data_IF_144046268330
#
_entry.id   IF_144046268330
#
_cell.length_a   1.000
_cell.length_b   1.000
_cell.length_c   1.000
_cell.angle_alpha   90.00
_cell.angle_beta   90.00
_cell.angle_gamma   90.00
#
_symmetry.space_group_name_H-M   'P 1'
#
loop_
_entity.id
_entity.type
_entity.pdbx_description
1 polymer ?
#
# COMPACT_ATOMS: atom_id res chain seq x y z
N UNK A 1 3.92 15.04 18.01
CA UNK A 1 3.31 16.43 18.76
C UNK A 1 1.69 16.42 18.43
N UNK A 2 1.11 16.40 17.11
CA UNK A 2 0.20 16.64 16.94
C UNK A 2 -1.03 15.54 17.65
N UNK A 3 -1.12 14.64 17.78
CA UNK A 3 -1.79 13.40 18.87
C UNK A 3 -1.59 14.20 19.72
N UNK A 4 -0.65 15.47 20.93
CA UNK A 4 -0.56 15.49 22.28
C UNK A 4 -1.11 16.62 22.28
N UNK A 5 -1.79 17.34 20.88
CA UNK A 5 -2.31 18.73 21.07
C UNK A 5 -1.46 19.90 20.39
N UNK A 6 -0.21 19.19 20.12
CA UNK A 6 1.04 20.62 19.69
C UNK A 6 0.04 21.36 18.56
N UNK A 7 0.39 22.20 18.07
CA UNK A 7 0.37 22.98 16.52
C UNK A 7 1.61 22.74 15.79
N UNK A 8 1.95 21.83 14.71
CA UNK A 8 2.98 21.58 14.38
C UNK A 8 3.28 21.83 13.10
N UNK A 9 2.03 21.74 12.28
CA UNK A 9 1.91 21.81 10.64
C UNK A 9 2.92 22.74 10.16
N UNK A 10 2.90 23.73 10.38
CA UNK A 10 4.09 24.89 9.81
C UNK A 10 5.19 24.34 9.65
N UNK A 11 6.27 23.84 11.18
CA UNK A 11 7.31 23.37 11.39
C UNK A 11 7.40 22.18 10.27
N UNK A 12 5.93 21.40 10.18
CA UNK A 12 6.37 20.08 9.33
C UNK A 12 6.09 20.36 8.02
N UNK A 13 5.53 21.94 7.68
CA UNK A 13 6.17 21.63 6.03
C UNK A 13 6.99 22.48 5.52
N UNK A 14 7.16 23.25 6.18
CA UNK A 14 8.73 24.00 6.49
C UNK A 14 9.82 23.27 5.94
N UNK A 15 9.94 21.85 6.82
CA UNK A 15 10.64 20.82 7.28
C UNK A 15 10.78 20.26 5.71
N UNK A 16 9.49 19.64 5.53
CA UNK A 16 8.73 19.39 3.89
C UNK A 16 9.73 19.78 2.86
N UNK A 17 9.34 20.94 2.46
CA UNK A 17 10.48 21.72 1.73
C UNK A 17 11.68 21.54 2.10
N UNK A 18 12.05 22.18 3.03
CA UNK A 18 13.90 21.68 2.89
C UNK A 18 14.65 19.97 2.76
N UNK A 19 13.66 19.59 2.98
CA UNK A 19 13.79 17.97 2.32
C UNK A 19 13.62 17.84 1.13
N UNK A 20 12.83 18.26 0.71
CA UNK A 20 12.34 18.44 -1.09
C UNK A 20 13.56 18.64 -1.43
N UNK A 21 13.65 20.01 -1.13
CA UNK A 21 15.20 21.01 -1.64
C UNK A 21 16.29 19.44 -1.79
N UNK A 22 16.64 19.15 -1.10
CA UNK A 22 17.89 18.34 -0.81
C UNK A 22 17.80 16.87 -1.83
N UNK A 23 16.94 16.44 -1.85
CA UNK A 23 16.45 15.16 -2.48
C UNK A 23 16.41 15.48 -4.02
N UNK A 24 15.82 16.71 -4.17
CA UNK A 24 16.13 16.94 -5.98
C UNK A 24 17.25 17.61 -6.28
N UNK A 25 18.27 18.10 -5.47
CA UNK A 25 20.00 17.87 -5.51
C UNK A 25 20.20 16.48 -5.98
N UNK A 26 19.72 15.51 -4.58
CA UNK A 26 20.38 13.96 -4.89
C UNK A 26 19.84 13.78 -6.22
N UNK A 27 18.98 13.60 -6.60
CA UNK A 27 18.01 13.07 -8.19
C UNK A 27 18.82 13.57 -8.83
N UNK A 28 18.81 15.09 -8.75
CA UNK A 28 20.08 15.53 -9.91
C UNK A 28 21.46 14.54 -10.14
N UNK A 29 21.90 15.01 -9.05
CA UNK A 29 23.16 14.11 -8.71
C UNK A 29 23.09 12.70 -9.88
N UNK A 30 21.82 12.20 -9.27
CA UNK A 30 21.60 10.15 -9.73
C UNK A 30 21.81 10.52 -11.22
N UNK A 31 20.91 11.34 -11.65
CA UNK A 31 20.42 11.90 -13.10
C UNK A 31 21.62 11.94 -13.71
N UNK A 32 22.18 12.86 -13.24
CA UNK A 32 23.68 13.01 -14.18
C UNK A 32 24.44 12.12 -14.56
N UNK A 33 24.23 11.23 -13.38
CA UNK A 33 25.66 9.86 -13.44
C UNK A 33 24.89 8.56 -14.20
N UNK A 34 23.94 8.70 -14.34
CA UNK A 34 22.84 7.69 -14.85
C UNK A 34 22.54 8.43 -16.23
N UNK A 35 23.03 9.14 -16.44
CA UNK A 35 22.28 9.59 -18.16
C UNK A 35 22.56 9.26 -19.41
N UNK A 36 23.67 9.06 -19.33
CA UNK A 36 24.26 7.67 -20.87
C UNK A 36 23.62 6.24 -20.66
N UNK A 37 23.44 5.70 -19.18
CA UNK A 37 22.97 4.51 -18.71
C UNK A 37 21.11 4.52 -19.33
N UNK A 38 20.77 5.50 -18.78
CA UNK A 38 19.63 5.48 -18.85
C UNK A 38 18.68 5.79 -19.97
N UNK A 39 19.45 6.67 -21.03
CA UNK A 39 18.58 7.23 -22.76
C UNK A 39 17.39 7.72 -22.58
N UNK A 40 17.47 8.77 -21.26
CA UNK A 40 15.73 9.81 -21.57
C UNK A 40 16.12 10.67 -21.80
N UNK A 41 15.08 11.02 -22.11
CA UNK A 41 14.48 12.56 -22.61
C UNK A 41 14.88 13.30 -21.41
N UNK A 42 15.26 14.66 -21.64
CA UNK A 42 15.39 15.46 -20.35
C UNK A 42 14.28 16.16 -19.88
N UNK A 43 13.41 15.99 -20.51
CA UNK A 43 11.74 16.19 -19.94
C UNK A 43 11.14 15.24 -19.14
N UNK A 44 11.16 14.13 -19.28
CA UNK A 44 10.96 12.76 -18.46
C UNK A 44 11.86 13.16 -16.85
N UNK A 45 13.00 13.61 -16.75
CA UNK A 45 13.57 14.21 -15.86
C UNK A 45 13.19 15.24 -15.08
N UNK A 46 13.09 16.04 -15.77
CA UNK A 46 12.20 17.31 -15.11
C UNK A 46 10.54 17.05 -14.59
N UNK A 47 9.58 15.75 -15.36
CA UNK A 47 8.48 15.66 -14.76
C UNK A 47 9.02 14.95 -13.50
N UNK A 48 9.90 14.20 -13.34
CA UNK A 48 10.62 13.44 -11.26
C UNK A 48 11.03 14.57 -10.91
N UNK A 49 11.72 15.72 -11.06
CA UNK A 49 12.29 16.31 -10.30
C UNK A 49 10.66 17.35 -9.75
N UNK A 50 9.94 17.76 -10.53
CA UNK A 50 8.66 18.51 -9.79
C UNK A 50 7.40 17.58 -9.28
N UNK A 51 7.82 16.21 -9.44
CA UNK A 51 7.26 15.43 -8.56
C UNK A 51 7.81 15.13 -7.04
N UNK A 52 8.57 15.59 -6.56
CA UNK A 52 9.38 14.83 -5.96
C UNK A 52 9.01 16.02 -4.29
N UNK A 53 8.89 17.42 -4.51
CA UNK A 53 8.26 18.41 -3.68
C UNK A 53 6.84 18.02 -3.46
N UNK A 54 6.28 18.13 -4.37
CA UNK A 54 4.74 17.56 -4.28
C UNK A 54 4.31 16.04 -3.64
N UNK A 55 5.33 14.77 -3.85
CA UNK A 55 5.12 13.87 -3.16
C UNK A 55 5.57 14.26 -1.31
N UNK A 56 6.47 14.61 -1.43
CA UNK A 56 7.16 15.12 0.33
C UNK A 56 5.98 16.20 0.83
N UNK A 57 5.54 17.05 0.20
CA UNK A 57 4.73 17.92 0.83
C UNK A 57 3.26 17.13 1.48
N UNK A 58 2.80 16.19 0.10
CA UNK A 58 1.30 15.32 0.42
C UNK A 58 1.81 14.43 1.67
N UNK A 59 3.26 13.69 1.75
CA UNK A 59 3.35 12.32 2.69
C UNK A 59 3.45 13.69 4.02
N UNK A 60 3.72 14.59 3.94
CA UNK A 60 3.90 15.05 5.38
C UNK A 60 2.33 15.75 6.05
N UNK A 61 1.31 16.26 5.10
CA UNK A 61 0.07 16.70 5.21
C UNK A 61 -0.70 15.48 5.85
N UNK A 62 -0.43 13.99 5.11
CA UNK A 62 -0.81 12.59 5.73
C UNK A 62 -0.27 12.55 7.29
N UNK A 63 1.08 12.51 7.26
CA UNK A 63 1.75 11.98 8.53
C UNK A 63 1.05 13.23 9.51
N UNK A 64 0.79 14.15 9.58
CA UNK A 64 0.33 15.20 10.83
C UNK A 64 -1.09 15.11 10.64
N UNK A 65 -1.65 14.25 9.67
CA UNK A 65 -3.39 13.68 9.24
C UNK A 65 -3.85 12.41 10.30
N UNK A 66 -2.40 11.43 10.43
CA UNK A 66 -2.79 10.44 11.21
C UNK A 66 -2.39 10.61 12.48
N UNK A 67 -1.57 11.72 12.79
CA UNK A 67 -1.31 12.53 14.37
C UNK A 67 -2.56 13.12 14.80
N UNK A 68 -3.29 13.66 14.21
CA UNK A 68 -4.62 14.68 14.79
C UNK A 68 -5.69 14.14 14.14
N UNK A 69 -5.91 13.92 12.87
CA UNK A 69 -7.66 13.74 12.46
C UNK A 69 -7.33 12.87 11.31
N UNK A 70 -7.41 11.39 12.12
CA UNK A 70 -7.51 10.15 10.60
C UNK A 70 -8.27 10.13 9.11
N UNK A 71 -9.13 10.70 9.54
CA UNK A 71 -10.51 10.96 9.01
C UNK A 71 -10.13 11.80 7.88
N UNK A 72 -9.12 12.43 7.99
CA UNK A 72 -9.14 13.55 6.96
C UNK A 72 -8.32 12.88 6.07
N UNK A 73 -7.45 11.61 6.39
CA UNK A 73 -6.72 11.52 4.83
C UNK A 73 -7.73 10.20 4.19
N UNK A 74 -8.59 9.81 5.07
CA UNK A 74 -10.01 9.53 3.85
C UNK A 74 -10.46 9.84 3.10
N UNK A 75 -10.74 11.40 3.67
CA UNK A 75 -11.48 12.33 2.40
C UNK A 75 -10.11 12.50 1.54
N UNK A 76 -8.76 13.14 1.91
CA UNK A 76 -7.87 13.32 1.10
C UNK A 76 -7.83 11.94 0.10
N UNK A 77 -7.35 10.72 0.62
CA UNK A 77 -7.41 9.78 -0.64
C UNK A 77 -8.77 9.76 -1.58
N UNK A 78 -9.98 10.17 -0.87
CA UNK A 78 -10.89 9.64 -1.60
C UNK A 78 -10.75 10.98 -2.81
N UNK A 79 -10.28 12.30 -2.41
CA UNK A 79 -10.28 13.32 -3.53
C UNK A 79 -9.09 13.11 -4.56
N UNK A 80 -7.86 12.49 -4.38
CA UNK A 80 -7.16 12.34 -4.91
C UNK A 80 -7.48 11.22 -6.16
N UNK A 81 -8.31 10.14 -5.72
CA UNK A 81 -8.62 9.22 -7.02
C UNK A 81 -9.38 9.40 -7.76
N UNK A 82 -10.07 10.27 -7.46
CA UNK A 82 -11.28 11.10 -7.97
C UNK A 82 -10.45 12.58 -8.97
N UNK A 83 -9.47 13.17 -8.31
CA UNK A 83 -8.82 14.52 -9.37
C UNK A 83 -8.10 13.17 -10.25
N UNK A 84 -7.83 11.91 -10.09
CA UNK A 84 -6.38 11.46 -10.58
C UNK A 84 -7.39 10.89 -11.75
N UNK A 85 -8.40 10.46 -11.55
CA UNK A 85 -8.87 9.65 -13.10
C UNK A 85 -9.27 10.92 -13.83
N UNK A 86 -10.24 12.01 -13.07
CA UNK A 86 -10.88 12.79 -13.74
C UNK A 86 -9.26 13.87 -14.72
N UNK A 87 -8.41 14.25 -14.19
CA UNK A 87 -7.39 14.81 -15.11
C UNK A 87 -7.02 14.54 -15.94
N UNK A 88 -6.87 12.97 -15.82
CA UNK A 88 -5.84 11.65 -16.55
C UNK A 88 -6.63 12.06 -17.95
N UNK A 89 -8.37 11.52 -17.64
CA UNK A 89 -9.40 11.76 -19.15
C UNK A 89 -9.06 12.93 -19.73
N UNK A 90 -8.85 14.08 -19.05
CA UNK A 90 -8.83 15.72 -19.66
C UNK A 90 -7.19 15.19 -20.40
N UNK A 91 -5.71 15.29 -19.91
CA UNK A 91 -4.95 15.57 -19.73
C UNK A 91 -4.31 14.22 -21.18
N UNK A 92 -4.72 12.95 -20.99
CA UNK A 92 -4.32 11.76 -21.98
C UNK A 92 -5.20 11.73 -22.71
N UNK A 93 -6.55 11.53 -22.90
CA UNK A 93 -7.41 11.43 -23.98
C UNK A 93 -7.64 12.60 -24.19
N UNK A 94 -8.57 13.90 -24.18
CA UNK A 94 -8.72 15.41 -24.59
C UNK A 94 -7.18 16.26 -25.23
N UNK A 95 -6.38 16.05 -24.59
CA UNK A 95 -5.17 16.90 -24.47
C UNK A 95 -4.40 16.13 -25.45
N UNK A 96 -4.08 14.80 -25.14
CA UNK A 96 -3.43 13.92 -26.22
C UNK A 96 -1.84 14.17 -25.09
N UNK A 97 -1.12 14.09 -24.44
CA UNK A 97 -0.43 14.65 -23.90
C UNK A 97 0.41 13.33 -23.46
N UNK A 98 0.07 12.08 -23.74
CA UNK A 98 0.73 10.47 -23.43
C UNK A 98 1.20 10.82 -22.05
N UNK A 99 1.88 10.44 -21.76
CA UNK A 99 3.38 10.23 -20.38
C UNK A 99 3.35 11.52 -19.85
N UNK A 100 3.15 12.48 -20.49
CA UNK A 100 3.33 13.91 -19.97
C UNK A 100 2.03 14.22 -19.24
N UNK A 101 0.98 13.84 -19.81
CA UNK A 101 -0.46 13.70 -19.15
C UNK A 101 -0.23 12.87 -18.34
N UNK A 102 0.10 12.00 -17.82
CA UNK A 102 -0.11 10.88 -16.69
C UNK A 102 0.61 11.62 -15.35
N UNK A 103 1.67 11.97 -15.82
CA UNK A 103 2.35 12.46 -14.93
C UNK A 103 2.16 14.04 -14.13
N UNK A 104 1.31 14.71 -15.06
CA UNK A 104 0.80 16.13 -14.72
C UNK A 104 -0.50 15.76 -13.75
N UNK A 105 -1.63 14.89 -14.45
CA UNK A 105 -2.52 14.20 -13.90
C UNK A 105 -2.57 13.85 -12.10
N UNK A 106 -1.39 13.57 -12.06
CA UNK A 106 -0.76 12.48 -10.58
C UNK A 106 -0.53 13.94 -9.98
N UNK A 107 0.18 14.65 -10.26
CA UNK A 107 0.98 15.81 -9.54
C UNK A 107 -0.12 16.95 -9.34
N UNK A 108 -1.33 16.96 -9.93
CA UNK A 108 -2.72 17.82 -9.92
C UNK A 108 -3.35 16.94 -8.87
N UNK A 109 -3.84 15.89 -8.58
CA UNK A 109 -4.23 14.99 -7.59
C UNK A 109 -3.53 14.87 -6.43
N UNK A 110 -1.82 14.94 -6.52
CA UNK A 110 -1.54 14.90 -5.38
C UNK A 110 -1.50 16.22 -4.48
N UNK A 111 -1.50 17.60 -5.22
CA UNK A 111 -1.76 18.99 -4.75
C UNK A 111 -2.97 18.99 -4.25
N UNK A 112 -4.04 18.51 -4.96
CA UNK A 112 -5.67 18.42 -4.03
C UNK A 112 -5.58 17.79 -3.48
N UNK A 113 -4.93 16.60 -2.86
CA UNK A 113 -5.18 15.69 -2.21
C UNK A 113 -4.41 16.55 -0.39
N UNK A 114 -3.14 16.94 -1.00
CA UNK A 114 -2.20 17.58 0.19
C UNK A 114 -3.19 19.22 0.42
N UNK A 115 -3.24 19.67 -0.20
CA UNK A 115 -4.27 21.23 0.23
C UNK A 115 -5.66 20.90 0.66
N UNK A 116 -6.41 19.91 0.58
CA UNK A 116 -7.38 19.71 1.15
C UNK A 116 -7.00 19.30 2.88
N UNK A 117 -5.86 18.12 2.64
CA UNK A 117 -5.26 18.10 4.30
C UNK A 117 -5.05 19.11 5.25
N UNK A 118 -4.16 19.82 4.26
CA UNK A 118 -4.03 21.30 4.96
C UNK A 118 -4.91 21.81 5.24
N UNK A 119 -6.02 22.01 4.59
CA UNK A 119 -6.95 23.09 5.15
C UNK A 119 -7.88 22.26 6.04
N UNK A 120 -7.96 21.14 5.97
CA UNK A 120 -8.60 19.86 7.24
C UNK A 120 -8.05 20.09 8.87
N UNK A 121 -6.84 20.85 8.50
CA UNK A 121 -6.00 20.80 9.65
C UNK A 121 -5.14 22.44 9.94
N UNK A 122 -5.99 23.34 9.43
CA UNK A 122 -5.58 24.61 9.30
C UNK A 122 -5.24 25.39 10.71
N UNK A 123 -6.26 24.71 11.79
CA UNK A 123 -6.48 24.64 13.51
C UNK A 123 -4.86 24.55 14.44
N UNK A 124 -4.60 23.99 13.43
CA UNK A 124 -3.00 23.20 14.17
C UNK A 124 -1.66 23.32 13.68
N UNK A 125 -1.73 24.77 12.75
CA UNK A 125 -0.68 25.15 11.73
C UNK A 125 0.10 26.19 12.49
N UNK A 126 -0.58 26.47 13.54
CA UNK A 126 0.88 26.93 14.78
C UNK A 126 2.09 27.52 14.15
N UNK A 127 2.89 28.18 14.78
CA UNK A 127 4.07 29.05 14.61
C UNK A 127 5.28 28.19 14.03
N UNK A 128 6.27 28.45 13.10
CA UNK A 128 7.83 27.66 13.08
C UNK A 128 8.11 27.71 14.24
N UNK A 129 8.85 26.43 14.28
CA UNK A 129 9.57 26.96 15.68
C UNK A 129 11.00 26.04 14.76
N UNK A 130 12.12 26.05 14.84
CA UNK A 130 13.38 25.65 14.36
C UNK A 130 13.92 24.43 15.09
N UNK A 131 13.71 24.81 16.65
CA UNK A 131 14.06 24.01 17.71
C UNK A 131 13.33 22.69 17.50
N UNK A 132 11.94 22.46 17.42
CA UNK A 132 11.20 21.67 16.77
C UNK A 132 11.23 20.47 15.80
N UNK A 133 12.07 21.13 14.78
CA UNK A 133 12.24 20.96 13.23
C UNK A 133 14.02 20.14 13.58
N UNK A 134 14.65 20.42 14.28
CA UNK A 134 16.06 19.82 15.04
C UNK A 134 15.55 18.54 15.83
N UNK A 135 15.06 18.89 16.52
CA UNK A 135 14.23 17.63 17.31
C UNK A 135 14.03 16.22 16.66
N UNK A 136 12.95 16.76 15.71
CA UNK A 136 12.47 15.26 14.50
C UNK A 136 13.82 14.95 14.07
N UNK A 137 14.37 15.97 13.20
CA UNK A 137 15.94 14.96 12.40
C UNK A 137 16.75 14.58 13.42
N UNK A 138 16.84 14.78 14.96
CA UNK A 138 17.48 13.65 15.66
C UNK A 138 17.01 12.70 15.83
N UNK A 139 15.54 12.43 16.02
CA UNK A 139 14.61 11.03 15.98
C UNK A 139 14.71 10.67 14.84
N UNK A 140 14.96 10.85 13.26
CA UNK A 140 14.92 10.33 11.94
C UNK A 140 15.73 9.05 12.44
N UNK A 141 17.10 8.88 13.40
CA UNK A 141 17.76 7.58 13.43
C UNK A 141 16.95 6.04 14.25
N UNK A 142 14.91 7.10 14.40
CA UNK A 142 14.24 5.66 14.52
C UNK A 142 13.63 5.15 13.08
N UNK A 143 12.74 6.02 12.09
CA UNK A 143 12.28 5.43 11.07
C UNK A 143 13.75 4.84 10.06
N UNK A 144 14.92 4.91 10.27
CA UNK A 144 15.89 5.30 9.21
C UNK A 144 16.12 3.70 8.64
N UNK A 145 15.85 2.62 9.51
CA UNK A 145 15.78 1.35 9.13
C UNK A 145 15.08 1.16 8.46
N UNK A 146 13.59 1.33 8.65
CA UNK A 146 12.39 1.37 7.92
C UNK A 146 12.58 1.77 7.10
N UNK A 147 13.44 2.87 6.49
CA UNK A 147 13.57 3.91 5.20
C UNK A 147 14.09 3.13 4.60
N UNK A 148 15.35 2.74 4.99
CA UNK A 148 16.67 1.79 3.99
C UNK A 148 15.91 0.28 4.11
N UNK A 149 15.37 -0.01 4.66
CA UNK A 149 14.57 -1.47 4.18
C UNK A 149 13.39 -1.35 3.14
N UNK A 150 12.80 -0.37 3.54
CA UNK A 150 11.81 -0.07 2.23
C UNK A 150 12.64 0.04 1.01
N UNK A 151 14.10 1.13 0.82
CA UNK A 151 14.99 1.41 -0.31
C UNK A 151 15.06 0.20 -1.00
N UNK A 152 15.67 -0.62 -0.11
CA UNK A 152 16.15 -1.67 -0.39
C UNK A 152 15.42 -2.69 -0.98
N UNK A 153 14.19 -2.75 -0.67
CA UNK A 153 12.99 -3.73 -0.99
C UNK A 153 12.53 -3.44 -2.39
N UNK A 154 12.64 -1.96 -2.99
CA UNK A 154 11.68 -1.07 -3.58
C UNK A 154 13.37 -1.48 -5.03
N UNK A 155 14.16 -2.05 -4.55
CA UNK A 155 15.17 -2.02 -6.08
C UNK A 155 15.05 -3.47 -6.91
N UNK A 156 14.21 -3.59 -6.69
CA UNK A 156 13.39 -5.02 -7.56
C UNK A 156 13.15 -4.67 -9.07
N UNK A 157 11.94 -3.29 -9.08
CA UNK A 157 11.85 -2.83 -10.08
C UNK A 157 13.16 -2.59 -11.19
N UNK A 158 14.29 -2.12 -10.30
CA UNK A 158 15.33 -1.45 -10.61
C UNK A 158 16.07 -2.57 -11.57
N UNK A 159 16.66 -3.94 -10.34
CA UNK A 159 17.29 -4.47 -10.84
C UNK A 159 16.78 -5.61 -12.10
N UNK A 160 15.12 -5.70 -11.72
CA UNK A 160 14.71 -6.52 -12.93
C UNK A 160 14.64 -6.16 -14.43
N UNK A 161 14.86 -4.53 -14.40
CA UNK A 161 14.97 -3.85 -15.85
C UNK A 161 16.50 -3.91 -16.15
N UNK A 162 17.19 -3.94 -15.35
CA UNK A 162 18.83 -4.01 -15.81
C UNK A 162 19.45 -5.01 -15.81
N UNK A 163 18.87 -6.12 -14.85
CA UNK A 163 19.66 -7.70 -15.35
C UNK A 163 19.03 -8.44 -16.72
N UNK A 164 17.82 -8.45 -16.58
CA UNK A 164 16.89 -9.32 -17.66
C UNK A 164 17.49 -8.72 -18.98
N UNK A 165 17.27 -6.85 -19.12
CA UNK A 165 17.39 -6.00 -20.30
C UNK A 165 16.39 -5.86 -20.91
N UNK A 166 15.23 -6.18 -21.01
CA UNK A 166 13.93 -5.39 -21.57
C UNK A 166 12.73 -5.48 -20.06
N UNK A 167 12.32 -4.76 -20.72
CA UNK A 167 10.84 -3.96 -19.69
C UNK A 167 10.03 -5.22 -20.19
N UNK A 168 9.67 -5.78 -20.72
CA UNK A 168 8.43 -6.72 -20.90
C UNK A 168 8.08 -7.72 -19.81
N UNK A 169 9.15 -8.20 -18.67
CA UNK A 169 8.41 -8.91 -18.29
C UNK A 169 7.98 -7.69 -16.50
N UNK A 170 8.97 -7.09 -16.75
CA UNK A 170 8.11 -5.87 -15.65
C UNK A 170 6.89 -4.99 -16.16
N UNK A 171 6.43 -5.41 -17.50
CA UNK A 171 5.11 -5.15 -18.02
C UNK A 171 3.97 -5.69 -17.44
N UNK A 172 4.20 -7.14 -17.47
CA UNK A 172 3.35 -8.33 -17.09
C UNK A 172 3.77 -8.45 -15.38
N UNK A 173 4.56 -7.71 -14.83
CA UNK A 173 4.54 -7.71 -13.64
C UNK A 173 3.68 -6.56 -12.48
N UNK A 174 3.82 -5.28 -13.28
CA UNK A 174 3.76 -4.19 -12.94
C UNK A 174 2.16 -3.94 -13.24
N UNK A 175 1.44 -4.62 -14.55
CA UNK A 175 -0.46 -5.13 -14.52
C UNK A 175 -1.06 -5.70 -13.62
N UNK A 176 0.03 -7.15 -13.16
CA UNK A 176 -0.32 -8.10 -12.50
C UNK A 176 -0.83 -7.36 -10.64
N UNK A 177 0.90 -6.67 -10.80
CA UNK A 177 0.81 -5.99 -9.12
C UNK A 177 -0.30 -4.58 -9.22
N UNK A 178 -0.21 -4.08 -10.03
CA UNK A 178 -1.69 -2.65 -9.75
C UNK A 178 -3.23 -3.65 -9.28
N UNK A 179 -3.39 -4.75 -9.49
CA UNK A 179 -5.08 -5.79 -9.73
C UNK A 179 -4.45 -6.27 -8.14
N UNK A 180 -3.03 -6.69 -7.46
CA UNK A 180 -2.97 -7.73 -6.43
C UNK A 180 -2.95 -6.32 -5.54
N UNK A 181 -2.46 -5.00 -5.68
CA UNK A 181 -2.49 -3.97 -4.55
C UNK A 181 -3.86 -3.56 -3.90
N UNK A 182 -4.87 -4.07 -4.61
CA UNK A 182 -5.96 -4.05 -4.20
C UNK A 182 -6.48 -4.64 -3.15
N UNK A 183 -5.83 -5.94 -3.20
CA UNK A 183 -6.23 -7.36 -1.61
C UNK A 183 -5.55 -6.57 -0.78
N UNK A 184 -4.21 -6.01 -0.79
CA UNK A 184 -3.72 -5.24 0.40
C UNK A 184 -4.32 -3.87 0.72
N UNK A 185 -5.39 -3.43 0.47
CA UNK A 185 -6.18 -2.10 1.01
C UNK A 185 -6.95 -2.57 2.46
N UNK A 186 -6.91 -3.93 2.65
CA UNK A 186 -7.89 -3.85 3.94
C UNK A 186 -6.38 -3.50 5.12
N UNK A 187 -5.58 -3.06 4.61
CA UNK A 187 -4.19 -2.63 5.65
C UNK A 187 -4.59 -1.36 5.80
N UNK A 188 -5.50 -0.19 5.35
CA UNK A 188 -5.87 0.83 5.88
C UNK A 188 -6.17 0.89 7.03
N UNK A 189 -7.25 -0.06 7.06
CA UNK A 189 -8.03 -0.43 8.61
C UNK A 189 -7.05 -0.67 9.71
N UNK A 190 -6.27 -1.45 9.60
CA UNK A 190 -5.13 -2.13 10.32
C UNK A 190 -4.17 -0.58 11.19
N UNK A 191 -4.30 0.33 10.18
CA UNK A 191 -3.56 1.80 10.77
C UNK A 191 -3.87 2.56 12.24
N UNK A 192 -5.43 2.55 12.24
CA UNK A 192 -5.79 2.79 13.33
C UNK A 192 -5.76 1.92 14.87
N UNK A 193 -5.20 0.87 14.40
CA UNK A 193 -4.74 -0.03 15.91
C UNK A 193 -3.19 0.50 16.43
N UNK A 194 -2.33 0.69 16.02
CA UNK A 194 -1.01 1.35 16.50
C UNK A 194 -1.56 2.41 17.46
N UNK A 195 -2.65 3.41 16.99
CA UNK A 195 -2.61 4.46 18.35
C UNK A 195 -3.60 4.23 19.34
N UNK A 196 -4.13 3.48 18.78
CA UNK A 196 -5.39 2.58 20.20
C UNK A 196 -4.43 1.83 21.11
N UNK A 197 -3.34 1.32 20.68
CA UNK A 197 -2.11 0.23 21.51
C UNK A 197 -1.44 1.20 22.31
N UNK A 198 -1.01 2.19 21.54
CA UNK A 198 -0.25 3.50 22.20
C UNK A 198 -1.56 4.35 23.77
N UNK A 199 -2.57 4.24 23.18
CA UNK A 199 -3.65 4.49 24.72
C UNK A 199 -3.96 3.42 25.71
N UNK A 200 -3.00 2.56 25.88
CA UNK A 200 -3.63 1.41 26.68
C UNK A 200 -4.41 0.04 25.92
N UNK A 201 -4.89 0.14 24.87
CA UNK A 201 -5.52 -0.79 24.33
C UNK A 201 -4.85 -2.30 24.26
N UNK A 202 -5.35 -3.46 24.33
CA UNK A 202 -5.09 -4.68 24.80
C UNK A 202 -5.55 -6.03 23.66
N UNK A 203 -5.69 -6.90 24.01
CA UNK A 203 -5.65 -7.95 23.26
C UNK A 203 -6.92 -8.16 21.97
N UNK A 204 -8.15 -7.82 23.62
CA UNK A 204 -9.24 -7.24 22.12
C UNK A 204 -9.59 -6.57 21.56
N UNK A 205 -9.01 -5.50 21.24
CA UNK A 205 -8.53 -4.71 20.41
C UNK A 205 -8.10 -5.45 18.91
N UNK A 206 -6.84 -5.91 19.43
CA UNK A 206 -5.97 -6.87 18.12
C UNK A 206 -6.84 -8.10 17.42
N UNK A 207 -7.42 -8.49 18.27
CA UNK A 207 -8.58 -9.48 17.85
C UNK A 207 -9.76 -8.59 16.92
N UNK A 208 -10.73 -7.92 17.72
CA UNK A 208 -11.57 -7.09 16.47
C UNK A 208 -10.94 -6.53 15.74
N UNK A 209 -9.82 -5.89 15.96
CA UNK A 209 -9.22 -4.98 14.69
C UNK A 209 -8.73 -6.34 13.33
N UNK A 210 -7.90 -7.96 13.46
CA UNK A 210 -7.86 -8.69 12.86
C UNK A 210 -9.07 -8.90 12.23
N UNK A 211 -10.09 -9.34 12.79
CA UNK A 211 -11.66 -9.53 12.57
C UNK A 211 -12.15 -8.73 11.66
N UNK A 212 -11.97 -7.50 11.90
CA UNK A 212 -12.50 -6.29 10.74
C UNK A 212 -11.63 -6.01 9.53
N UNK A 213 -10.24 -6.53 9.95
CA UNK A 213 -9.26 -6.48 8.20
C UNK A 213 -9.73 -7.38 7.99
N UNK A 214 -9.81 -9.10 7.90
CA UNK A 214 -10.33 -9.92 7.05
C UNK A 214 -11.67 -10.07 6.87
N UNK A 215 -12.59 -9.25 7.53
CA UNK A 215 -13.55 -9.36 6.86
C UNK A 215 -13.76 -8.74 5.31
N UNK A 216 -12.73 -7.62 5.14
CA UNK A 216 -12.46 -7.37 4.09
C UNK A 216 -11.03 -7.62 3.39
N UNK A 217 -10.61 -8.31 3.88
CA UNK A 217 -9.50 -8.81 3.48
C UNK A 217 -9.75 -10.59 2.55
N UNK A 218 -10.58 -10.46 3.13
CA UNK A 218 -11.01 -12.29 2.15
C UNK A 218 -11.45 -12.21 1.13
N UNK A 219 -12.50 -11.29 1.17
CA UNK A 219 -13.54 -11.17 -0.22
C UNK A 219 -12.58 -10.30 -1.08
N UNK A 220 -11.72 -9.27 -0.98
CA UNK A 220 -10.99 -8.93 -1.62
C UNK A 220 -10.02 -10.03 -2.35
N UNK A 221 -9.46 -10.83 -1.90
CA UNK A 221 -8.46 -12.24 -2.65
C UNK A 221 -9.17 -12.70 -3.07
N UNK A 222 -10.36 -13.22 -3.01
CA UNK A 222 -11.40 -13.96 -4.31
C UNK A 222 -11.66 -13.40 -5.16
N UNK A 223 -12.15 -12.21 -4.86
CA UNK A 223 -12.33 -10.95 -6.00
C UNK A 223 -11.14 -10.74 -7.01
N UNK A 224 -10.26 -10.62 -6.38
CA UNK A 224 -9.13 -10.85 -7.26
C UNK A 224 -8.51 -12.21 -8.10
N UNK A 225 -8.54 -12.80 -7.46
CA UNK A 225 -9.01 -14.27 -7.95
C UNK A 225 -9.73 -14.74 -8.79
N UNK A 226 -10.88 -14.34 -8.93
CA UNK A 226 -11.89 -14.36 -9.92
C UNK A 226 -12.04 -13.24 -11.33
N UNK A 227 -11.85 -12.06 -10.71
CA UNK A 227 -12.13 -11.17 -11.85
C UNK A 227 -10.57 -10.81 -11.64
N UNK A 228 -9.50 -11.30 -11.60
CA UNK A 228 -7.92 -10.54 -12.05
C UNK A 228 -7.45 -10.99 -13.62
N UNK A 229 -7.94 -12.25 -14.32
CA UNK A 229 -7.90 -12.11 -15.77
C UNK A 229 -8.74 -10.76 -16.18
N UNK A 230 -10.21 -11.05 -16.08
CA UNK A 230 -11.21 -10.21 -16.97
C UNK A 230 -10.47 -8.78 -16.49
N UNK A 231 -9.65 -8.13 -15.70
CA UNK A 231 -9.53 -6.90 -15.27
C UNK A 231 -8.26 -6.35 -15.93
N UNK A 232 -7.36 -7.57 -15.78
CA UNK A 232 -5.85 -7.51 -16.73
C UNK A 232 -6.07 -7.71 -18.47
N UNK A 233 -6.71 -7.77 -18.98
CA UNK A 233 -7.57 -8.21 -20.20
C UNK A 233 -7.99 -6.28 -20.53
N UNK A 234 -8.94 -6.47 -19.34
CA UNK A 234 -9.63 -4.81 -19.89
C UNK A 234 -7.97 -3.73 -19.76
N UNK A 235 -7.13 -3.96 -19.06
CA UNK A 235 -6.09 -3.06 -19.20
C UNK A 235 -5.28 -2.87 -20.44
N UNK A 236 -5.10 -4.21 -20.90
CA UNK A 236 -4.49 -4.74 -22.47
C UNK A 236 -4.72 -6.01 -22.85
N UNK A 237 -5.04 -6.76 -23.57
CA UNK A 237 -5.60 -7.88 -23.93
C UNK A 237 -4.31 -9.08 -23.57
N UNK A 238 -2.97 -8.73 -24.11
CA UNK A 238 -1.80 -9.44 -23.86
C UNK A 238 -1.61 -9.49 -22.24
N UNK A 239 -2.40 -8.57 -21.13
CA UNK A 239 -2.10 -8.97 -19.87
C UNK A 239 -3.02 -10.31 -19.25
N UNK A 240 -3.60 -10.52 -20.10
CA UNK A 240 -4.51 -11.68 -19.41
C UNK A 240 -3.63 -12.66 -19.37
N UNK A 241 -2.00 -12.76 -19.90
CA UNK A 241 -1.05 -13.81 -19.99
C UNK A 241 -0.40 -13.67 -18.27
N UNK A 242 -0.51 -12.41 -17.53
CA UNK A 242 -0.17 -12.27 -16.56
C UNK A 242 -1.08 -13.07 -15.13
N UNK A 243 -2.22 -13.71 -15.36
CA UNK A 243 -3.24 -13.74 -14.92
C UNK A 243 -2.73 -14.74 -13.42
N UNK A 244 -1.67 -15.75 -13.99
CA UNK A 244 -0.91 -16.64 -12.87
C UNK A 244 0.21 -16.05 -11.75
N UNK A 245 0.64 -14.93 -12.64
CA UNK A 245 1.24 -13.84 -11.71
C UNK A 245 0.37 -12.69 -10.81
N UNK A 246 -0.96 -12.65 -11.14
CA UNK A 246 -1.63 -12.11 -10.51
C UNK A 246 -2.23 -13.30 -9.15
N UNK A 247 -2.39 -14.35 -9.37
CA UNK A 247 -2.65 -15.24 -8.07
C UNK A 247 -2.17 -15.05 -7.39
N UNK A 248 -0.19 -15.18 -7.52
CA UNK A 248 0.61 -15.16 -6.79
C UNK A 248 0.62 -14.33 -5.80
N UNK A 249 0.85 -12.93 -6.79
CA UNK A 249 0.81 -11.53 -6.06
C UNK A 249 -0.56 -11.53 -5.07
N UNK A 250 -1.33 -11.75 -5.63
CA UNK A 250 -2.74 -11.99 -4.97
C UNK A 250 -2.87 -12.57 -3.56
N UNK A 251 -2.53 -13.67 -3.25
CA UNK A 251 -2.07 -14.14 -2.08
C UNK A 251 -0.89 -13.51 -1.35
N UNK A 252 0.41 -13.40 -1.60
CA UNK A 252 1.50 -12.21 -1.44
C UNK A 252 1.04 -11.26 -0.66
N UNK A 253 0.14 -10.71 -1.00
CA UNK A 253 -0.33 -9.33 -0.52
C UNK A 253 -1.17 -8.98 0.28
N UNK A 254 -1.94 -10.22 0.20
CA UNK A 254 -2.92 -10.72 1.44
C UNK A 254 -2.03 -10.73 2.51
N UNK A 255 -1.03 -11.57 2.02
CA UNK A 255 -0.33 -11.98 3.46
C UNK A 255 0.57 -10.83 4.24
N UNK A 256 1.45 -10.21 3.11
CA UNK A 256 1.87 -9.31 3.53
C UNK A 256 0.76 -7.99 4.01
N UNK A 257 -0.42 -7.72 4.02
CA UNK A 257 -1.00 -7.58 4.66
C UNK A 257 -1.62 -7.69 6.50
N UNK A 258 -0.99 -8.66 6.47
CA UNK A 258 -0.93 -9.47 7.86
C UNK A 258 0.27 -9.15 8.10
N UNK A 259 1.20 -8.78 7.30
CA UNK A 259 2.76 -8.19 7.89
C UNK A 259 2.45 -6.83 8.80
N UNK A 260 1.80 -6.17 8.06
CA UNK A 260 1.33 -4.62 8.42
C UNK A 260 0.68 -4.88 10.13
N UNK A 261 -0.22 -5.92 10.22
CA UNK A 261 -1.07 -6.00 11.01
C UNK A 261 -0.34 -6.31 12.54
N UNK A 262 0.75 -7.52 12.34
CA UNK A 262 1.55 -7.52 13.02
C UNK A 262 2.31 -6.51 13.80
N UNK A 263 3.24 -5.83 12.73
CA UNK A 263 4.14 -4.62 12.50
C UNK A 263 2.99 -3.32 13.57
N UNK A 264 1.97 -3.34 13.39
CA UNK A 264 1.23 -2.12 14.19
C UNK A 264 1.03 -2.54 15.46
N UNK A 265 0.83 -4.12 15.44
CA UNK A 265 1.24 -4.44 17.50
C UNK A 265 2.41 -4.42 17.96
N UNK A 266 3.48 -4.87 17.15
CA UNK A 266 4.70 -4.50 17.90
C UNK A 266 5.23 -3.21 18.22
N UNK A 267 4.65 -2.46 17.28
CA UNK A 267 4.99 -0.68 17.29
C UNK A 267 3.87 0.04 18.34
N UNK A 268 2.73 -0.46 18.57
CA UNK A 268 1.99 -0.14 19.17
C UNK A 268 2.21 -0.36 20.94
N UNK A 269 2.66 -1.71 20.78
CA UNK A 269 3.01 -1.98 22.51
C UNK A 269 4.47 -1.39 22.69
N UNK A 270 5.17 -0.89 21.44
CA UNK A 270 6.65 -0.86 22.42
C UNK A 270 6.57 0.58 22.93
N UNK A 271 7.31 0.42 24.82
CA UNK A 271 7.29 1.75 25.42
C UNK A 271 8.61 2.77 24.46
N UNK A 272 8.97 2.69 24.07
CA UNK A 272 9.82 3.87 22.85
C UNK A 272 9.31 4.56 22.15
N UNK A 273 7.98 4.32 21.77
CA UNK A 273 6.95 5.74 21.46
C UNK A 273 6.06 6.59 22.00
N UNK A 274 6.21 5.84 23.21
CA UNK A 274 5.07 6.38 24.32
C UNK A 274 6.00 7.46 25.26
N UNK A 275 7.20 7.33 24.92
CA UNK A 275 8.06 8.40 25.77
C UNK A 275 8.64 9.43 24.71
N UNK A 276 8.82 10.88 25.83
CA UNK A 276 9.18 11.98 24.67
C UNK A 276 10.82 12.10 24.55
N UNK A 277 11.87 11.22 25.50
CA UNK A 277 13.27 11.46 25.97
C UNK A 277 13.93 10.24 25.74
N UNK A 278 13.39 9.24 24.74
CA UNK A 278 13.87 8.45 24.65
C UNK A 278 15.62 8.68 23.97
N UNK A 279 16.44 8.21 24.37
CA UNK A 279 17.72 7.70 23.84
C UNK A 279 18.17 6.79 23.00
N UNK A 280 19.12 6.99 21.80
CA UNK A 280 19.47 6.22 20.96
C UNK A 280 19.60 4.67 21.74
N UNK A 281 19.93 4.70 23.01
CA UNK A 281 20.16 3.23 23.31
C UNK A 281 18.97 2.51 23.56
N UNK A 282 17.87 3.00 24.05
CA UNK A 282 16.89 3.02 24.61
C UNK A 282 16.26 2.28 23.45
N UNK A 283 16.15 3.19 22.30
CA UNK A 283 15.88 2.73 20.80
C UNK A 283 16.26 1.32 20.35
N UNK A 284 18.01 0.90 20.15
CA UNK A 284 18.45 0.09 19.46
C UNK A 284 18.12 -0.85 20.94
N UNK A 285 17.74 -0.92 21.59
CA UNK A 285 16.88 -1.83 22.64
C UNK A 285 15.83 -2.24 21.95
N UNK A 286 15.36 -1.83 21.65
CA UNK A 286 13.84 -2.10 21.32
C UNK A 286 13.10 -3.31 20.44
N UNK A 287 11.74 -2.94 20.54
CA UNK A 287 11.66 -4.27 19.65
C UNK A 287 11.38 -3.82 18.42
N UNK A 288 10.77 -2.59 18.60
CA UNK A 288 10.64 -1.93 17.13
C UNK A 288 11.97 -1.77 15.94
N UNK A 289 13.35 -1.46 17.24
CA UNK A 289 14.44 -1.80 16.18
C UNK A 289 14.83 -2.86 15.99
N UNK A 290 14.87 -4.48 16.75
CA UNK A 290 14.80 -5.19 16.66
C UNK A 290 13.79 -6.21 15.16
N UNK A 291 12.89 -5.37 15.13
CA UNK A 291 11.91 -5.55 14.36
C UNK A 291 12.02 -5.23 12.29
N UNK A 292 13.04 -3.61 12.70
CA UNK A 292 13.24 -3.03 11.57
C UNK A 292 14.64 -3.66 10.75
N UNK A 293 15.13 -4.10 11.84
CA UNK A 293 16.58 -4.60 11.39
C UNK A 293 16.01 -6.01 10.60
N UNK A 294 15.37 -6.97 11.07
CA UNK A 294 14.49 -7.85 10.60
C UNK A 294 14.26 -8.19 9.19
N UNK A 295 13.34 -6.71 9.24
CA UNK A 295 12.40 -5.99 7.60
C UNK A 295 13.68 -6.03 6.98
N UNK A 296 15.31 -5.14 7.29
CA UNK A 296 16.20 -5.33 6.50
C UNK A 296 16.49 -6.19 5.80
N UNK A 297 16.90 -6.91 6.56
CA UNK A 297 17.68 -8.31 6.60
C UNK A 297 16.83 -9.19 5.61
N UNK A 298 15.20 -9.30 5.72
CA UNK A 298 14.50 -9.98 4.97
C UNK A 298 14.28 -8.95 3.61
N UNK A 299 14.33 -7.94 3.48
CA UNK A 299 14.33 -7.15 2.39
C UNK A 299 15.62 -7.07 1.35
N UNK A 300 16.57 -7.07 1.61
CA UNK A 300 17.82 -7.85 1.36
C UNK A 300 17.72 -9.20 0.65
N UNK A 301 17.44 -9.82 1.64
CA UNK A 301 17.51 -11.48 0.87
C UNK A 301 16.16 -11.66 -0.32
N UNK A 302 14.95 -10.84 0.02
CA UNK A 302 14.31 -10.90 -1.25
C UNK A 302 15.20 -10.43 -2.28
N UNK A 303 15.29 -9.17 -2.67
CA UNK A 303 16.20 -8.49 -3.80
C UNK A 303 17.41 -9.99 -3.71
N UNK A 304 18.01 -9.97 -3.12
CA UNK A 304 19.00 -11.09 -3.56
C UNK A 304 18.38 -12.09 -4.14
N UNK A 305 17.61 -12.93 -3.80
CA UNK A 305 16.27 -13.89 -4.58
C UNK A 305 15.83 -13.35 -5.82
N UNK A 306 15.21 -12.25 -5.73
CA UNK A 306 14.96 -11.51 -6.84
C UNK A 306 15.87 -11.58 -7.79
N UNK A 307 17.24 -11.24 -7.62
CA UNK A 307 18.35 -10.67 -8.37
C UNK A 307 18.86 -12.29 -9.53
N UNK A 308 19.12 -13.57 -8.55
CA UNK A 308 18.80 -14.38 -8.32
C UNK A 308 18.21 -15.18 -9.70
N UNK A 309 16.97 -14.99 -9.53
CA UNK A 309 15.36 -15.61 -10.46
C UNK A 309 15.72 -15.23 -11.43
N UNK A 310 15.94 -13.33 -11.67
CA UNK A 310 16.21 -12.85 -12.63
C UNK A 310 17.43 -13.40 -13.94
N UNK A 311 18.40 -13.92 -12.94
CA UNK A 311 19.62 -14.15 -13.59
C UNK A 311 19.45 -15.44 -14.30
N UNK A 312 18.91 -16.87 -13.37
CA UNK A 312 18.36 -17.94 -13.79
C UNK A 312 17.63 -17.71 -14.94
N UNK A 313 16.19 -16.88 -15.13
CA UNK A 313 15.35 -16.91 -16.09
C UNK A 313 15.90 -16.38 -17.41
N UNK A 314 16.97 -16.10 -17.50
CA UNK A 314 17.53 -14.91 -18.49
C UNK A 314 18.43 -16.41 -18.94
N UNK A 315 19.14 -16.87 -18.21
CA UNK A 315 20.12 -18.38 -19.06
C UNK A 315 19.09 -19.51 -18.88
N UNK A 316 18.27 -19.55 -18.29
CA UNK A 316 17.19 -20.85 -18.74
C UNK A 316 16.17 -20.60 -20.10
N UNK A 317 16.54 -19.11 -20.62
CA UNK A 317 15.68 -18.26 -21.69
C UNK A 317 14.48 -18.73 -21.61
N UNK A 318 13.58 -18.56 -20.26
CA UNK A 318 12.65 -18.29 -19.64
C UNK A 318 11.16 -17.35 -20.85
N UNK A 319 10.43 -17.63 -20.60
CA UNK A 319 9.66 -16.31 -21.31
C UNK A 319 9.41 -15.51 -20.69
N UNK A 320 9.01 -14.03 -20.63
CA UNK A 320 8.43 -12.82 -19.84
C UNK A 320 7.39 -13.44 -19.12
N UNK A 321 6.67 -14.01 -19.04
CA UNK A 321 5.53 -14.28 -18.44
C UNK A 321 6.21 -15.57 -17.21
N UNK A 322 7.34 -16.40 -17.29
CA UNK A 322 7.82 -17.38 -16.61
C UNK A 322 8.56 -16.42 -15.28
N UNK A 323 9.28 -15.41 -16.36
CA UNK A 323 10.21 -14.46 -15.49
C UNK A 323 9.41 -14.10 -14.33
N UNK A 324 8.84 -13.32 -14.78
CA UNK A 324 7.46 -12.82 -13.31
C UNK A 324 7.04 -13.75 -12.39
N UNK A 325 6.07 -14.60 -13.08
CA UNK A 325 6.44 -15.75 -12.14
C UNK A 325 7.05 -15.61 -11.15
N UNK A 326 8.21 -16.34 -11.56
CA UNK A 326 9.74 -16.60 -10.57
C UNK A 326 9.69 -14.77 -9.45
N UNK A 327 9.49 -13.76 -10.16
CA UNK A 327 9.55 -12.81 -9.24
C UNK A 327 8.59 -12.81 -8.11
N UNK A 328 7.07 -13.44 -8.56
CA UNK A 328 6.23 -13.05 -7.98
C UNK A 328 5.96 -14.43 -7.28
N UNK A 329 7.04 -15.42 -7.27
CA UNK A 329 7.21 -16.41 -6.02
C UNK A 329 8.00 -16.10 -5.36
N UNK A 330 9.18 -15.45 -4.99
CA UNK A 330 10.44 -14.67 -4.44
C UNK A 330 9.44 -13.66 -3.46
N UNK A 331 8.48 -12.69 -3.64
CA UNK A 331 7.90 -11.82 -3.02
C UNK A 331 6.94 -12.63 -2.11
N UNK A 332 6.28 -13.61 -2.53
CA UNK A 332 5.40 -14.50 -1.54
C UNK A 332 6.42 -15.33 -0.04
N UNK A 333 7.19 -15.79 -0.73
CA UNK A 333 8.34 -16.49 0.11
C UNK A 333 8.78 -14.64 1.23
N UNK A 334 9.24 -13.63 0.80
CA UNK A 334 9.66 -12.49 1.46
C UNK A 334 8.22 -12.29 2.37
N UNK A 335 7.09 -12.49 1.98
CA UNK A 335 5.68 -11.51 2.22
C UNK A 335 5.44 -12.63 3.86
N UNK A 336 5.30 -13.86 3.20
CA UNK A 336 5.32 -15.26 4.26
C UNK A 336 6.59 -14.96 5.28
N UNK A 337 7.55 -14.63 4.94
CA UNK A 337 8.99 -14.51 6.14
C UNK A 337 8.53 -13.25 6.76
N UNK A 338 8.26 -12.32 6.74
CA UNK A 338 8.09 -11.05 6.93
C UNK A 338 6.67 -11.09 8.11
N UNK A 339 5.68 -11.71 7.25
CA UNK A 339 4.58 -12.37 8.46
C UNK A 339 4.82 -12.90 9.45
N UNK A 340 5.84 -14.36 9.22
CA UNK A 340 5.97 -15.08 10.36
C UNK A 340 6.58 -14.16 11.55
N UNK A 341 7.39 -13.03 11.33
CA UNK A 341 8.53 -12.95 12.07
C UNK A 341 7.40 -11.74 12.91
N UNK A 342 6.74 -10.87 12.10
CA UNK A 342 5.64 -9.87 12.71
C UNK A 342 4.58 -10.89 13.79
N UNK A 343 4.73 -12.02 13.58
CA UNK A 343 3.79 -12.56 14.15
C UNK A 343 4.38 -13.01 15.49
N UNK A 344 5.46 -13.58 15.45
CA UNK A 344 6.53 -13.98 16.46
C UNK A 344 7.18 -13.00 17.26
N UNK A 345 7.37 -11.83 16.96
CA UNK A 345 7.25 -10.54 18.01
C UNK A 345 6.68 -10.18 18.33
N UNK A 346 4.99 -9.54 18.16
CA UNK A 346 3.73 -10.09 18.52
C UNK A 346 3.50 -10.80 19.91
N UNK A 347 3.59 -11.54 19.20
CA UNK A 347 3.12 -12.85 20.42
C UNK A 347 3.93 -12.95 21.74
N UNK A 348 5.29 -12.46 21.46
CA UNK A 348 6.22 -12.23 23.02
C UNK A 348 5.95 -11.31 23.80
N UNK A 349 5.21 -10.30 23.08
CA UNK A 349 4.96 -9.44 23.71
C UNK A 349 3.24 -9.11 24.63
N UNK A 350 2.49 -9.65 23.77
CA UNK A 350 1.06 -9.77 24.42
C UNK A 350 0.15 -11.34 23.75
N UNK A 351 -0.19 -11.98 25.09
CA UNK A 351 -1.30 -13.02 24.48
C UNK A 351 -2.46 -12.82 24.09
N UNK A 352 -2.98 -13.26 22.85
CA UNK A 352 -3.57 -12.87 22.09
C UNK A 352 -3.83 -13.96 21.25
N UNK A 353 -5.41 -14.17 20.89
CA UNK A 353 -5.87 -15.42 19.94
C UNK A 353 -6.39 -14.89 18.42
N UNK A 354 -5.71 -15.84 17.32
CA UNK A 354 -6.39 -15.38 16.00
C UNK A 354 -7.93 -15.77 16.11
N UNK A 355 -8.76 -15.00 15.41
CA UNK A 355 -10.46 -15.36 15.83
C UNK A 355 -10.46 -16.43 14.58
N UNK A 356 -9.89 -17.43 15.13
CA UNK A 356 -10.49 -18.72 13.65
C UNK A 356 -11.78 -18.72 13.07
N UNK A 357 -12.60 -19.20 14.07
CA UNK A 357 -14.11 -19.46 13.85
C UNK A 357 -14.44 -17.89 13.13
N UNK A 358 -14.28 -16.89 13.40
CA UNK A 358 -14.71 -15.52 12.19
C UNK A 358 -13.78 -15.75 11.05
N UNK A 359 -13.08 -16.54 10.82
CA UNK A 359 -12.00 -16.32 9.41
C UNK A 359 -12.86 -17.43 8.68
N UNK A 360 -13.09 -18.64 9.12
CA UNK A 360 -13.97 -19.77 8.65
C UNK A 360 -15.26 -19.18 7.89
N UNK A 361 -15.92 -18.18 8.87
CA UNK A 361 -17.49 -18.10 8.17
C UNK A 361 -17.13 -16.71 7.23
N UNK A 362 -15.57 -16.23 7.18
CA UNK A 362 -15.72 -15.67 5.68
C UNK A 362 -15.28 -15.86 4.53
N UNK A 363 -14.21 -17.19 5.08
CA UNK A 363 -13.82 -17.79 3.72
C UNK A 363 -15.08 -18.17 3.25
N UNK A 364 -16.08 -19.10 4.08
CA UNK A 364 -17.34 -19.84 3.33
C UNK A 364 -18.35 -18.72 2.94
N UNK A 365 -17.91 -17.64 3.49
CA UNK A 365 -18.77 -16.55 2.58
C UNK A 365 -18.51 -15.84 1.12
N UNK A 366 -16.77 -15.86 1.11
CA UNK A 366 -16.37 -15.93 0.18
C UNK A 366 -16.67 -16.92 -1.30
N UNK A 367 -16.88 -18.19 -0.59
CA UNK A 367 -16.72 -19.63 -1.16
C UNK A 367 -18.12 -19.43 -2.07
N UNK A 368 -19.22 -18.63 -1.07
CA UNK A 368 -20.51 -18.89 -1.81
C UNK A 368 -20.76 -17.20 -2.69
N UNK A 369 -20.37 -16.53 -2.56
CA UNK A 369 -19.73 -15.25 -3.30
C UNK A 369 -19.27 -15.74 -4.72
N UNK A 370 -18.35 -16.82 -4.47
CA UNK A 370 -17.83 -17.41 -6.16
C UNK A 370 -19.22 -18.20 -6.89
N UNK A 371 -19.65 -19.19 -5.89
CA UNK A 371 -20.62 -19.45 -6.56
C UNK A 371 -21.98 -18.59 -7.26
N UNK A 372 -22.11 -17.64 -6.06
CA UNK A 372 -23.28 -16.78 -6.53
C UNK A 372 -22.77 -15.75 -8.42
N UNK A 373 -21.48 -15.42 -8.02
CA UNK A 373 -21.22 -15.06 -9.67
C UNK A 373 -20.82 -16.28 -10.75
N UNK A 374 -20.59 -17.10 -10.29
CA UNK A 374 -20.15 -18.35 -11.70
C UNK A 374 -21.66 -17.97 -13.07
N UNK A 375 -22.63 -17.82 -12.13
CA UNK A 375 -23.77 -17.96 -13.76
C UNK A 375 -23.51 -16.72 -14.70
N UNK A 376 -22.78 -15.51 -14.02
CA UNK A 376 -22.44 -14.51 -14.59
C UNK A 376 -21.69 -14.94 -15.42
N UNK A 377 -20.89 -15.45 -15.49
CA UNK A 377 -19.81 -15.69 -16.28
C UNK A 377 -20.00 -16.86 -18.06
N UNK A 378 -21.58 -17.14 -17.90
CA UNK A 378 -22.38 -18.03 -18.62
C UNK A 378 -23.14 -16.79 -19.51
N UNK A 379 -23.74 -16.26 -18.95
CA UNK A 379 -24.58 -14.92 -19.32
C UNK A 379 -23.68 -13.61 -20.29
N UNK A 380 -22.68 -13.39 -19.66
CA UNK A 380 -21.95 -12.27 -20.01
C UNK A 380 -20.68 -13.05 -20.63
N UNK A 381 -20.23 -13.18 -21.69
CA UNK A 381 -19.70 -13.48 -22.47
C UNK A 381 -18.22 -12.51 -22.48
N UNK A 382 -17.17 -13.32 -22.37
CA UNK A 382 -15.76 -12.57 -22.31
C UNK A 382 -15.98 -11.50 -24.20
N UNK A 383 -15.47 -10.27 -24.14
CA UNK A 383 -15.63 -9.61 -25.21
C UNK A 383 -14.41 -9.01 -24.99
N UNK A 384 -14.16 -8.23 -26.30
CA UNK A 384 -12.83 -7.36 -26.26
C UNK A 384 -13.59 -5.69 -26.20
N UNK A 385 -14.83 -5.80 -26.20
CA UNK A 385 -15.24 -4.43 -25.97
C UNK A 385 -15.03 -3.95 -24.87
N UNK A 386 -14.22 -3.04 -24.62
CA UNK A 386 -14.40 -2.22 -23.24
C UNK A 386 -15.72 -2.07 -22.49
N UNK A 387 -17.04 -1.69 -23.27
CA UNK A 387 -17.83 -1.19 -22.21
C UNK A 387 -18.79 -2.64 -22.21
N UNK A 388 -18.39 -3.69 -22.68
CA UNK A 388 -18.93 -4.91 -22.29
C UNK A 388 -18.02 -5.69 -21.45
N UNK A 389 -16.81 -5.54 -21.46
CA UNK A 389 -16.26 -6.36 -20.34
C UNK A 389 -16.31 -5.22 -19.30
N UNK A 390 -16.60 -4.20 -18.96
CA UNK A 390 -16.39 -3.13 -17.88
C UNK A 390 -18.19 -3.67 -17.19
N UNK A 391 -19.19 -4.10 -18.15
CA UNK A 391 -20.91 -4.03 -17.78
C UNK A 391 -20.25 -5.54 -16.60
N UNK A 392 -19.73 -6.21 -17.59
CA UNK A 392 -18.97 -7.87 -17.13
C UNK A 392 -18.79 -7.77 -15.64
N UNK A 393 -17.79 -6.86 -15.77
CA UNK A 393 -16.91 -6.87 -14.03
C UNK A 393 -17.94 -6.50 -13.49
N UNK A 394 -18.41 -5.04 -13.50
CA UNK A 394 -19.44 -4.24 -12.42
C UNK A 394 -20.65 -5.10 -12.38
N UNK A 395 -21.15 -6.11 -12.85
CA UNK A 395 -22.41 -7.45 -12.42
C UNK A 395 -21.34 -7.88 -11.80
N UNK A 396 -20.36 -8.08 -12.40
CA UNK A 396 -19.59 -9.48 -11.10
C UNK A 396 -19.57 -9.10 -9.86
N UNK A 397 -18.90 -7.55 -9.55
CA UNK A 397 -18.44 -6.97 -8.53
C UNK A 397 -20.18 -6.64 -7.50
N UNK A 398 -20.91 -6.25 -7.86
CA UNK A 398 -22.01 -6.27 -7.19
C UNK A 398 -23.18 -7.37 -6.86
N UNK A 399 -22.58 -8.50 -7.39
CA UNK A 399 -23.56 -9.37 -7.30
C UNK A 399 -22.41 -10.11 -6.20
N UNK A 400 -21.31 -10.18 -6.54
CA UNK A 400 -20.37 -10.88 -5.09
C UNK A 400 -20.38 -9.76 -3.96
N UNK A 401 -20.56 -8.58 -4.43
CA UNK A 401 -20.79 -7.92 -2.88
C UNK A 401 -21.62 -8.31 -2.46
N UNK A 402 -23.22 -8.22 -3.01
CA UNK A 402 -24.30 -8.49 -2.46
C UNK A 402 -24.26 -10.06 -1.76
N UNK A 403 -23.91 -11.22 -2.24
CA UNK A 403 -23.82 -12.48 -2.16
C UNK A 403 -22.62 -12.72 -0.99
N UNK A 404 -21.72 -12.13 -0.54
CA UNK A 404 -20.57 -11.93 0.35
C UNK A 404 -21.54 -11.21 1.72
N UNK A 405 -22.00 -9.87 1.72
CA UNK A 405 -22.32 -9.15 2.28
C UNK A 405 -23.64 -9.78 3.20
N UNK A 406 -25.04 -10.11 2.40
CA UNK A 406 -26.12 -10.79 2.84
C UNK A 406 -25.44 -12.22 3.63
N UNK A 407 -24.74 -12.99 2.51
CA UNK A 407 -23.84 -14.48 3.84
C UNK A 407 -23.65 -14.04 5.22
N UNK A 408 -22.39 -13.12 5.03
CA UNK A 408 -21.74 -12.49 6.28
C UNK A 408 -23.08 -11.92 7.11
N UNK A 409 -24.54 -11.15 7.15
CA UNK A 409 -25.05 -11.36 7.89
C UNK A 409 -25.88 -12.07 8.34
N UNK A 410 -25.63 -12.91 7.66
CA UNK A 410 -26.83 -14.29 7.89
C UNK A 410 -25.95 -15.07 9.38
N UNK A 411 -24.58 -15.10 8.58
CA UNK A 411 -23.61 -15.71 9.70
C UNK A 411 -22.97 -15.17 10.94
N UNK A 412 -22.71 -14.16 11.01
CA UNK A 412 -21.66 -13.43 12.05
C UNK A 412 -22.65 -11.88 12.32
N UNK A 413 -23.43 -12.27 13.87
CA UNK A 413 -23.74 -11.53 14.49
C UNK A 413 -22.63 -10.28 14.54
N UNK A 414 -21.76 -10.35 14.88
CA UNK A 414 -21.11 -8.72 15.33
C UNK A 414 -20.89 -8.57 14.22
N UNK A 415 -20.33 -8.85 12.75
CA UNK A 415 -20.14 -8.73 11.58
C UNK A 415 -21.27 -7.77 10.95
N UNK A 416 -22.74 -8.43 11.58
CA UNK A 416 -23.84 -7.61 11.24
C UNK A 416 -24.00 -6.72 11.99
N UNK A 417 -24.06 -6.09 13.12
CA UNK A 417 -23.82 -4.99 14.13
C UNK A 417 -22.22 -4.19 13.57
N UNK A 418 -21.37 -4.20 12.88
CA UNK A 418 -20.46 -3.32 12.41
C UNK A 418 -20.80 -3.21 11.33
N UNK A 419 -21.03 -3.67 10.00
CA UNK A 419 -21.84 -3.55 9.05
C UNK A 419 -23.32 -2.13 9.23
N UNK A 420 -23.95 -2.35 9.94
CA UNK A 420 -24.72 -1.40 9.80
C UNK A 420 -24.53 -0.06 11.05
N UNK A 421 -23.49 0.05 12.00
CA UNK A 421 -22.95 0.94 12.28
C UNK A 421 -22.33 1.62 11.90
N UNK A 422 -21.67 1.03 10.38
CA UNK A 422 -20.78 2.00 9.33
C UNK A 422 -21.69 2.42 8.57
N UNK A 423 -22.86 1.42 7.95
CA UNK A 423 -24.14 1.90 6.83
C UNK A 423 -24.85 3.65 7.84
N UNK A 424 -25.02 3.27 8.77
CA UNK A 424 -25.67 4.77 10.11
C UNK A 424 -25.04 6.01 9.81
N UNK A 425 -23.53 5.48 9.81
CA UNK A 425 -22.72 6.69 9.91
C UNK A 425 -22.60 7.34 8.88
N UNK A 426 -22.67 6.78 7.28
CA UNK A 426 -22.99 7.20 6.12
C UNK A 426 -23.61 7.70 5.82
N UNK A 427 -24.94 7.31 6.31
CA UNK A 427 -26.71 7.77 5.86
C UNK A 427 -26.72 8.90 7.18
N UNK A 428 -26.19 8.95 8.00
CA UNK A 428 -26.75 10.29 8.89
C UNK A 428 -26.19 11.57 8.84
#
# INVERSE_FOLDING_TARGET
>A
DAGRGGKPLKTALAGSVLMSLILSIAYLGVVAFSAEAIGREPWVVMLGLIQLPILHLLNTAEGVSYGHKPIASAYGFAVFEVAKVASAVVAVYFLGLGLAGVFISLALAQLLQASILIYLQRNILGSFRFGDLLRWLKGFTVPLLTVLGGFVYGLDVFLGGVLYGSALPLAYWQAALTVALVVGMYNNLVLGLYPVLLGGGGSRDIEKVFRFAMLLGVPLLFGALILGRDILQLLRPAYAEASSILVVLSISYFINGLSYFFTSVVGGLDEVDKRSDVSLADYLRSGIFRYNLFYLVLASAYVAAFSLATMYAKSAAMTQVETAQLWAYAHLGFSISLTTVGYLFSRRRIKFQLPTKPLAKYIIAALLMTAAIAPIYLIIPQSNTAIIQLTRIGAILLTGAAAYTATIMLIDTEAKAMIKLVFNRLFS
#
